data_IF_265188900811
#
_entry.id   IF_265188900811
#
_cell.length_a   1.000
_cell.length_b   1.000
_cell.length_c   1.000
_cell.angle_alpha   90.00
_cell.angle_beta   90.00
_cell.angle_gamma   90.00
#
_symmetry.space_group_name_H-M   'P 1'
#
loop_
_entity.id
_entity.type
_entity.pdbx_description
1 polymer ?
#
# COMPACT_ATOMS: atom_id res chain seq x y z
N UNK A 1 -3.38 -6.87 11.12
CA UNK A 1 -3.22 -6.81 9.86
C UNK A 1 -2.83 -8.65 9.34
N UNK A 2 -3.37 -9.24 8.42
CA UNK A 2 -3.04 -10.58 7.88
C UNK A 2 -2.44 -10.47 7.11
N UNK A 3 -1.42 -10.78 6.44
CA UNK A 3 -0.68 -11.52 5.44
C UNK A 3 -0.28 -12.93 4.84
N UNK A 4 -0.04 -12.59 3.56
CA UNK A 4 0.53 -14.11 2.91
C UNK A 4 1.48 -13.70 2.14
N UNK A 5 2.97 -14.49 1.81
CA UNK A 5 3.68 -14.71 0.84
C UNK A 5 3.39 -14.90 -1.03
N UNK A 6 3.06 -14.22 -1.82
CA UNK A 6 2.50 -14.84 -3.17
C UNK A 6 3.56 -14.99 -4.32
N UNK A 7 4.03 -15.89 -5.16
CA UNK A 7 4.84 -16.25 -6.18
C UNK A 7 3.44 -15.30 -7.40
N UNK A 8 4.45 -14.51 -7.99
CA UNK A 8 4.13 -14.02 -9.64
C UNK A 8 4.99 -13.66 -10.45
N UNK A 9 5.43 -15.03 -11.23
CA UNK A 9 5.56 -16.05 -12.03
C UNK A 9 5.63 -14.64 -12.98
N UNK A 10 4.78 -14.25 -13.55
CA UNK A 10 4.63 -13.08 -14.68
C UNK A 10 5.32 -11.82 -14.45
N UNK A 11 5.74 -11.75 -12.95
CA UNK A 11 6.29 -10.25 -13.07
C UNK A 11 7.16 -10.32 -12.22
N UNK A 12 8.03 -11.71 -12.48
CA UNK A 12 9.34 -12.02 -11.84
C UNK A 12 9.85 -11.96 -10.69
N UNK A 13 8.61 -11.53 -9.75
CA UNK A 13 8.77 -10.92 -8.44
C UNK A 13 8.06 -12.23 -6.82
N UNK A 14 7.78 -11.56 -6.37
CA UNK A 14 6.83 -12.42 -5.20
C UNK A 14 6.20 -11.35 -4.33
N UNK A 15 5.25 -11.38 -3.81
CA UNK A 15 4.03 -10.58 -3.28
C UNK A 15 3.94 -10.64 -2.12
N UNK A 16 4.22 -9.83 -0.80
CA UNK A 16 3.56 -9.71 0.38
C UNK A 16 2.82 -9.22 0.29
N UNK A 17 1.50 -10.05 0.30
CA UNK A 17 -0.21 -9.69 -0.01
C UNK A 17 -1.07 -9.48 1.77
N UNK A 18 -1.01 -8.46 1.48
CA UNK A 18 -2.06 -7.73 3.29
C UNK A 18 -3.42 -7.25 3.27
N UNK A 19 -4.18 -7.99 4.32
CA UNK A 19 -5.16 -7.37 4.53
C UNK A 19 -5.32 -6.71 5.77
N UNK A 20 -5.46 -5.08 5.49
CA UNK A 20 -5.57 -4.18 6.68
C UNK A 20 -7.05 -4.06 7.57
N UNK A 21 -7.03 -4.80 8.55
CA UNK A 21 -8.30 -5.00 8.96
C UNK A 21 -8.70 -4.10 9.78
N UNK A 22 -8.05 -3.08 10.37
CA UNK A 22 -8.04 -1.99 10.86
C UNK A 22 -6.87 -1.17 10.70
N UNK A 23 -7.26 -0.10 9.70
CA UNK A 23 -6.02 0.70 8.83
C UNK A 23 -5.28 1.66 10.20
N UNK A 24 -6.97 2.06 11.02
CA UNK A 24 -6.43 2.83 12.38
C UNK A 24 -5.80 2.89 13.40
N UNK A 25 -5.88 1.24 13.52
CA UNK A 25 -4.73 0.39 14.60
C UNK A 25 -3.15 0.11 14.16
N UNK A 26 -3.35 0.31 12.53
CA UNK A 26 -2.08 -0.17 12.03
C UNK A 26 -2.39 0.47 10.92
N UNK A 27 -1.21 1.47 10.73
CA UNK A 27 -1.23 2.46 9.59
C UNK A 27 -1.04 1.69 7.99
N UNK A 28 -1.40 1.93 6.93
CA UNK A 28 -0.78 1.36 5.68
C UNK A 28 0.91 1.75 5.62
N UNK A 29 0.71 3.17 5.72
CA UNK A 29 2.60 3.42 5.50
C UNK A 29 3.14 2.74 6.99
N UNK A 30 2.66 2.07 8.19
CA UNK A 30 3.33 1.20 9.06
C UNK A 30 3.74 0.18 8.62
N UNK A 31 3.11 -0.48 8.16
CA UNK A 31 2.70 -2.11 7.31
C UNK A 31 3.54 -1.61 5.59
N UNK A 32 4.00 -0.46 5.25
CA UNK A 32 4.62 -0.36 3.42
C UNK A 32 6.16 -0.62 4.26
N UNK A 33 6.14 0.60 5.75
CA UNK A 33 7.84 0.48 6.18
C UNK A 33 8.30 -0.47 6.84
N UNK A 34 7.63 -1.27 7.19
CA UNK A 34 8.17 -2.80 8.17
C UNK A 34 8.20 -3.34 7.08
N UNK A 35 7.92 -3.85 5.88
CA UNK A 35 7.90 -5.04 4.93
C UNK A 35 9.18 -3.80 3.71
N UNK A 36 9.17 -2.63 4.29
CA UNK A 36 10.88 -2.19 3.52
C UNK A 36 11.56 -2.50 4.07
N UNK A 37 11.78 -2.34 5.27
CA UNK A 37 12.75 -2.67 6.32
C UNK A 37 13.88 -4.21 6.50
N UNK A 38 11.99 -5.38 6.68
CA UNK A 38 12.45 -6.36 6.01
C UNK A 38 12.99 -6.67 4.70
N UNK A 39 12.58 -6.15 4.10
CA UNK A 39 12.98 -6.34 2.47
C UNK A 39 14.39 -6.16 2.40
N UNK A 40 14.68 -4.82 3.08
CA UNK A 40 16.07 -4.51 2.96
C UNK A 40 17.00 -5.29 3.78
N UNK A 41 16.24 -5.94 5.05
CA UNK A 41 17.59 -6.70 6.18
C UNK A 41 17.95 -8.06 5.01
N UNK A 42 16.84 -8.62 4.25
CA UNK A 42 17.02 -9.72 3.56
C UNK A 42 17.64 -10.10 1.90
N UNK A 43 18.39 -8.10 1.72
CA UNK A 43 18.92 -8.05 0.44
C UNK A 43 17.86 -7.84 -0.44
N UNK A 44 16.89 -7.83 -0.39
CA UNK A 44 15.63 -7.28 -1.52
C UNK A 44 14.93 -5.89 -1.30
N UNK A 45 14.47 -5.36 -2.76
CA UNK A 45 13.95 -3.94 -2.65
C UNK A 45 12.21 -4.27 -3.28
N UNK A 46 11.36 -3.24 -2.47
CA UNK A 46 10.45 -3.44 -3.04
C UNK A 46 10.31 -2.36 -4.14
N UNK A 47 10.04 -3.13 -5.69
CA UNK A 47 9.49 -2.46 -6.57
C UNK A 47 8.59 -1.30 -6.78
N UNK A 48 7.32 -2.10 -6.29
CA UNK A 48 6.30 -1.01 -6.60
C UNK A 48 5.00 -1.97 -5.45
N UNK A 49 3.72 -1.00 -5.06
CA UNK A 49 2.74 -1.69 -4.61
C UNK A 49 1.54 -1.61 -5.05
N UNK A 50 0.33 -2.66 -5.00
CA UNK A 50 -1.39 -2.62 -5.38
C UNK A 50 -1.56 -2.41 -4.87
N UNK A 51 -2.87 -1.54 -4.39
CA UNK A 51 -4.08 -1.54 -3.43
C UNK A 51 -4.90 -2.32 -4.52
N UNK A 52 -5.67 -3.29 -3.56
CA UNK A 52 -6.95 -4.21 -4.40
C UNK A 52 -8.06 -3.60 -3.71
N UNK A 53 -9.20 -2.97 -4.75
CA UNK A 53 -10.20 -2.21 -4.70
C UNK A 53 -10.19 -0.74 -4.39
N UNK A 54 -10.93 -0.37 -3.18
CA UNK A 54 -10.69 1.45 -2.79
C UNK A 54 -10.28 1.37 -1.59
N UNK A 55 -9.78 2.81 -1.18
CA UNK A 55 -8.84 2.95 0.15
C UNK A 55 -9.89 4.54 0.69
N UNK A 56 -9.75 4.08 1.96
CA UNK A 56 -10.44 5.31 2.73
C UNK A 56 -9.39 6.62 2.94
N UNK A 57 -10.05 7.69 2.24
CA UNK A 57 -9.32 8.63 2.55
C UNK A 57 -8.29 8.93 3.53
N UNK A 58 -9.28 8.87 4.89
CA UNK A 58 -8.21 9.17 6.20
C UNK A 58 -7.26 8.06 5.89
N UNK A 59 -7.47 6.99 5.39
CA UNK A 59 -6.01 6.00 5.06
C UNK A 59 -4.64 6.35 4.76
N UNK A 60 -4.71 7.40 4.21
CA UNK A 60 -4.09 8.14 3.39
C UNK A 60 -3.41 9.38 4.03
N UNK A 61 -3.80 9.92 4.76
CA UNK A 61 -4.30 11.38 5.25
C UNK A 61 -3.41 11.45 6.62
N UNK A 62 -3.39 10.12 7.44
CA UNK A 62 -2.83 10.00 8.68
C UNK A 62 -2.06 10.41 9.16
N UNK A 63 -0.67 10.80 7.98
CA UNK A 63 0.59 11.37 8.47
C UNK A 63 0.53 12.99 8.14
N UNK A 64 -0.38 13.53 7.17
CA UNK A 64 -0.28 14.83 6.86
C UNK A 64 0.02 14.78 5.17
N UNK A 65 0.04 13.63 4.72
CA UNK A 65 0.81 13.15 3.59
C UNK A 65 -0.36 13.97 2.20
N UNK A 66 -0.23 14.56 1.11
CA UNK A 66 -0.69 15.03 0.27
C UNK A 66 -0.76 13.51 -0.03
N UNK A 67 -1.97 13.21 -1.14
CA UNK A 67 -2.30 12.26 -1.84
C UNK A 67 -1.11 12.03 -2.69
N UNK A 68 -0.39 12.91 -3.50
CA UNK A 68 0.56 12.69 -4.81
C UNK A 68 2.02 12.09 -3.66
N UNK A 69 2.15 12.45 -2.12
CA UNK A 69 3.19 12.00 -1.22
C UNK A 69 3.07 11.06 -0.50
N UNK A 70 1.90 10.38 -0.26
CA UNK A 70 1.17 9.31 0.06
C UNK A 70 1.64 7.72 -1.67
N UNK A 71 0.99 8.33 -2.67
CA UNK A 71 1.36 7.31 -3.82
C UNK A 71 2.98 7.34 -3.54
N UNK A 72 3.84 8.31 -3.74
CA UNK A 72 5.42 8.05 -3.78
C UNK A 72 5.89 7.31 -2.39
N UNK A 73 5.11 7.90 -1.59
CA UNK A 73 6.03 7.07 -0.01
C UNK A 73 5.58 5.68 -0.30
N UNK A 74 4.98 5.15 -0.67
CA UNK A 74 3.93 3.86 -0.65
C UNK A 74 4.52 2.91 -2.11
N UNK A 75 4.84 3.57 -2.83
CA UNK A 75 4.74 3.12 -4.41
C UNK A 75 3.91 2.58 -5.13
N UNK A 76 3.00 3.35 -4.93
CA UNK A 76 1.84 2.58 -5.74
C UNK A 76 1.99 2.93 -7.30
N UNK A 77 2.37 2.67 -7.97
CA UNK A 77 2.80 2.18 -9.67
C UNK A 77 1.29 3.03 -10.29
N UNK A 78 1.11 3.72 -11.12
CA UNK A 78 0.17 3.98 -12.32
C UNK A 78 -0.40 2.83 -12.59
N UNK A 79 0.32 1.93 -13.17
CA UNK A 79 0.53 0.98 -13.74
C UNK A 79 -0.31 -0.07 -13.08
N UNK A 80 -0.45 -0.69 -11.92
CA UNK A 80 -1.14 -1.41 -11.02
C UNK A 80 -2.67 -0.79 -10.46
N UNK A 81 -2.41 0.17 -9.99
CA UNK A 81 -3.05 1.41 -9.49
C UNK A 81 -4.52 2.15 -10.29
N UNK A 82 -4.13 1.98 -11.22
CA UNK A 82 -4.94 3.11 -12.49
C UNK A 82 -4.87 4.79 -11.86
N UNK A 83 -5.97 5.08 -11.85
CA UNK A 83 -6.13 6.21 -11.60
C UNK A 83 -6.61 6.54 -9.73
N UNK A 84 -5.51 6.80 -9.33
CA UNK A 84 -6.04 6.08 -7.89
C UNK A 84 -6.75 7.83 -7.23
N UNK A 85 -7.19 8.94 -7.79
CA UNK A 85 -8.62 9.55 -7.35
C UNK A 85 -9.56 8.66 -7.37
N UNK A 86 -10.46 8.34 -8.82
CA UNK A 86 -11.38 7.25 -8.73
C UNK A 86 -11.12 6.28 -7.69
N UNK A 87 -10.16 5.90 -6.72
CA UNK A 87 -10.13 4.85 -5.93
C UNK A 87 -10.01 5.50 -4.42
N UNK A 88 -9.91 6.63 -3.76
CA UNK A 88 -10.73 7.04 -2.42
C UNK A 88 -11.78 7.20 -2.13
N UNK A 89 -12.27 6.62 -0.92
CA UNK A 89 -13.41 6.80 -0.64
C UNK A 89 -13.09 7.57 0.69
N UNK A 90 -14.34 9.02 0.00
CA UNK A 90 -14.53 9.80 1.37
C UNK A 90 -15.36 9.46 1.84
N UNK A 91 -15.06 8.84 3.17
CA UNK A 91 -16.23 8.25 4.08
C UNK A 91 -17.74 9.56 5.23
N UNK A 92 -16.60 10.94 5.03
CA UNK A 92 -17.54 11.48 5.70
C UNK A 92 -18.33 12.21 4.43
N UNK A 93 -18.51 11.76 3.30
CA UNK A 93 -19.49 12.23 2.43
C UNK A 93 -20.42 11.01 2.73
N UNK A 94 -20.72 10.50 3.38
CA UNK A 94 -21.73 8.72 3.14
C UNK A 94 -22.39 8.58 4.56
#
# INVERSE_FOLDING_TARGET
>A
VKAIGWSMPEYECVQVSTNLTNYKATSVFEVFATINHLAKEHGTLIKETELIGLIPKDALDAQGYSLESAIQTLKLSSERNGDMEARILDLDMI
#
